data_IF_412840613368
#
_entry.id   IF_412840613368
#
_cell.length_a   1.000
_cell.length_b   1.000
_cell.length_c   1.000
_cell.angle_alpha   90.00
_cell.angle_beta   90.00
_cell.angle_gamma   90.00
#
_symmetry.space_group_name_H-M   'P 1'
#
loop_
_entity.id
_entity.type
_entity.pdbx_description
1 polymer ?
#
# COMPACT_ATOMS: atom_id res chain seq x y z
N UNK A 1 44.42 34.73 -84.38
CA UNK A 1 43.94 35.44 -83.46
C UNK A 1 42.90 35.00 -82.44
N UNK A 2 43.66 33.88 -81.20
CA UNK A 2 42.37 33.26 -80.19
C UNK A 2 42.31 34.33 -79.01
N UNK A 3 41.13 34.53 -78.68
CA UNK A 3 41.09 35.05 -77.54
C UNK A 3 40.84 33.87 -76.19
N UNK A 4 41.34 33.63 -75.59
CA UNK A 4 41.56 32.75 -74.48
C UNK A 4 40.32 33.82 -73.18
N UNK A 5 38.94 33.44 -73.27
CA UNK A 5 37.88 33.23 -72.12
C UNK A 5 38.85 32.75 -70.38
N UNK A 6 39.83 33.62 -69.20
CA UNK A 6 39.85 32.93 -68.47
C UNK A 6 38.43 32.96 -67.67
N UNK A 7 38.10 32.09 -67.39
CA UNK A 7 36.38 32.60 -66.15
C UNK A 7 37.55 32.21 -64.81
N UNK A 8 37.24 33.54 -64.23
CA UNK A 8 37.50 33.60 -62.72
C UNK A 8 36.50 32.54 -61.73
N UNK A 9 36.31 31.73 -61.26
CA UNK A 9 35.46 30.82 -60.48
C UNK A 9 35.51 31.26 -59.05
N UNK A 10 35.12 32.15 -58.64
CA UNK A 10 35.19 32.48 -57.34
C UNK A 10 34.08 31.96 -56.27
N UNK A 11 34.28 31.08 -55.65
CA UNK A 11 34.45 30.02 -54.72
C UNK A 11 33.52 30.82 -53.80
N UNK A 12 32.22 30.78 -53.51
CA UNK A 12 31.96 31.41 -52.02
C UNK A 12 31.79 30.32 -51.00
N UNK A 13 33.13 30.22 -50.02
CA UNK A 13 32.81 29.50 -48.71
C UNK A 13 31.79 30.08 -47.87
N UNK A 14 30.43 29.42 -48.29
CA UNK A 14 29.53 29.72 -46.75
C UNK A 14 29.90 29.00 -45.48
N UNK A 15 30.58 29.53 -44.72
CA UNK A 15 30.73 28.61 -43.56
C UNK A 15 29.43 29.25 -42.67
N UNK A 16 28.92 27.70 -42.55
CA UNK A 16 27.94 27.42 -41.84
C UNK A 16 28.42 27.15 -40.31
N UNK A 17 28.40 28.56 -39.75
CA UNK A 17 28.34 28.63 -38.12
C UNK A 17 27.07 27.51 -37.74
N UNK A 18 27.32 26.49 -37.03
CA UNK A 18 26.29 25.72 -36.37
C UNK A 18 26.58 26.32 -34.80
N UNK A 19 25.50 27.05 -34.49
CA UNK A 19 24.97 27.55 -33.39
C UNK A 19 24.54 26.39 -32.69
N UNK A 20 25.56 25.88 -31.74
CA UNK A 20 25.82 25.02 -30.56
C UNK A 20 24.64 25.51 -29.94
N UNK A 21 23.63 25.78 -29.81
CA UNK A 21 23.09 25.62 -28.62
C UNK A 21 23.33 24.58 -27.29
N UNK A 22 24.15 25.04 -26.44
CA UNK A 22 24.12 24.53 -25.11
C UNK A 22 22.67 24.75 -24.46
N UNK A 23 21.76 23.62 -25.10
CA UNK A 23 20.38 23.27 -24.29
C UNK A 23 21.25 22.85 -23.05
N UNK A 24 21.09 23.61 -22.25
CA UNK A 24 21.60 23.02 -20.53
C UNK A 24 20.35 22.31 -20.37
N UNK A 25 20.71 21.04 -20.55
CA UNK A 25 20.06 19.64 -20.04
C UNK A 25 20.05 20.36 -18.54
N UNK A 26 19.13 21.01 -17.77
CA UNK A 26 18.43 21.04 -16.35
C UNK A 26 18.40 19.34 -16.01
N UNK A 27 19.50 18.86 -15.76
CA UNK A 27 19.06 17.26 -14.97
C UNK A 27 18.47 18.01 -13.96
N UNK A 28 17.15 17.61 -13.75
CA UNK A 28 16.13 17.05 -12.85
C UNK A 28 16.92 16.11 -12.43
N UNK A 29 17.23 16.12 -11.51
CA UNK A 29 17.66 14.96 -10.47
C UNK A 29 16.26 14.83 -9.76
N UNK A 30 15.74 14.02 -10.51
CA UNK A 30 14.30 13.59 -9.78
C UNK A 30 15.10 12.88 -8.50
N UNK A 31 15.06 13.09 -7.11
CA UNK A 31 15.53 12.93 -5.98
C UNK A 31 14.83 11.48 -5.92
N UNK A 32 14.90 10.07 -6.10
CA UNK A 32 14.00 9.25 -5.90
C UNK A 32 14.38 8.75 -4.64
N UNK A 33 13.49 9.48 -4.21
CA UNK A 33 12.69 9.22 -2.30
C UNK A 33 11.85 7.82 -2.49
N UNK A 34 13.36 6.64 -2.01
CA UNK A 34 12.40 5.21 -1.58
C UNK A 34 11.42 5.59 -0.10
N UNK A 35 10.39 5.30 -0.34
CA UNK A 35 8.74 5.48 0.66
C UNK A 35 8.98 3.64 1.12
N UNK A 36 8.98 3.70 2.31
CA UNK A 36 8.64 2.04 3.10
C UNK A 36 7.58 2.62 4.06
N UNK A 37 6.86 1.56 3.91
CA UNK A 37 5.54 0.91 5.03
C UNK A 37 5.95 -0.01 5.98
N UNK A 38 6.36 0.28 6.94
CA UNK A 38 6.49 -0.20 8.39
C UNK A 38 5.22 -0.30 8.97
N UNK A 39 4.99 -1.54 10.24
CA UNK A 39 3.84 -1.68 10.50
C UNK A 39 4.07 -2.75 11.78
N UNK A 40 3.62 -2.68 12.89
CA UNK A 40 3.36 -3.98 14.09
C UNK A 40 2.12 -4.11 14.40
N UNK A 41 1.60 -5.19 14.73
CA UNK A 41 0.49 -6.02 15.59
C UNK A 41 0.88 -6.41 16.97
N UNK A 42 1.47 -5.54 17.50
CA UNK A 42 2.06 -6.16 18.97
C UNK A 42 0.68 -6.08 19.87
N UNK A 43 -0.28 -5.55 19.28
CA UNK A 43 -1.41 -5.31 20.63
C UNK A 43 -1.90 -6.33 20.54
N UNK A 44 -2.34 -6.87 21.75
CA UNK A 44 -3.67 -8.06 21.38
C UNK A 44 -4.87 -7.60 20.81
N UNK A 45 -5.48 -9.20 19.98
CA UNK A 45 -6.76 -8.69 19.36
C UNK A 45 -7.41 -8.76 20.91
N UNK A 46 -8.51 -7.48 19.94
CA UNK A 46 -9.53 -7.23 21.71
C UNK A 46 -11.03 -7.80 20.66
N UNK A 47 -12.12 -8.57 21.55
CA UNK A 47 -13.03 -8.86 21.18
C UNK A 47 -14.20 -8.14 22.19
N UNK A 48 -15.35 -7.74 20.89
CA UNK A 48 -16.59 -6.74 21.03
C UNK A 48 -17.64 -7.85 22.39
N UNK A 49 -18.15 -6.91 23.59
CA UNK A 49 -18.72 -8.33 23.95
C UNK A 49 -20.05 -8.34 23.64
N UNK A 50 -20.16 -9.56 23.52
CA UNK A 50 -21.28 -10.82 23.52
C UNK A 50 -22.39 -9.81 24.24
N UNK A 51 -23.52 -9.79 24.32
CA UNK A 51 -24.94 -9.87 24.85
C UNK A 51 -25.45 -10.75 25.65
N UNK A 52 -24.80 -11.70 25.79
CA UNK A 52 -25.50 -13.49 26.41
C UNK A 52 -24.91 -13.90 27.51
N UNK A 53 -25.20 -14.84 28.30
CA UNK A 53 -25.10 -15.38 29.52
C UNK A 53 -23.89 -15.93 29.81
N UNK A 54 -23.32 -16.85 28.53
CA UNK A 54 -22.19 -17.71 28.43
C UNK A 54 -22.01 -17.63 26.91
N UNK A 55 -20.96 -16.32 27.03
CA UNK A 55 -20.08 -15.96 25.48
C UNK A 55 -19.16 -16.84 25.41
N UNK A 56 -18.89 -17.05 24.01
CA UNK A 56 -17.53 -18.20 23.35
C UNK A 56 -17.27 -17.07 22.16
N UNK A 57 -16.18 -16.36 22.51
CA UNK A 57 -15.25 -15.29 21.29
C UNK A 57 -14.88 -16.24 20.06
N UNK A 58 -15.06 -15.50 19.21
CA UNK A 58 -14.32 -15.89 18.05
C UNK A 58 -12.75 -16.29 17.68
N UNK A 59 -12.64 -17.33 17.04
CA UNK A 59 -11.29 -17.46 17.31
C UNK A 59 -10.63 -17.64 15.80
N UNK A 60 -9.36 -17.42 15.17
CA UNK A 60 -8.97 -17.37 13.95
C UNK A 60 -8.39 -19.23 14.58
N UNK A 61 -8.18 -19.81 13.06
CA UNK A 61 -7.58 -21.08 12.87
C UNK A 61 -6.33 -21.48 12.91
N UNK A 62 -5.78 -21.60 13.98
CA UNK A 62 -4.68 -21.80 14.55
C UNK A 62 -4.22 -20.53 15.59
N UNK A 63 -5.60 -19.35 15.57
CA UNK A 63 -4.81 -18.71 16.79
C UNK A 63 -4.75 -17.49 17.03
N UNK A 64 -4.55 -16.36 17.44
CA UNK A 64 -3.95 -15.32 17.68
C UNK A 64 -2.77 -15.00 16.86
N UNK A 65 -1.69 -15.42 17.14
CA UNK A 65 -0.21 -15.69 17.07
C UNK A 65 -0.74 -15.84 15.28
N UNK A 66 -1.11 -17.19 14.90
CA UNK A 66 -0.90 -17.13 13.27
C UNK A 66 -1.97 -16.41 12.55
N UNK A 67 -3.27 -15.80 13.01
CA UNK A 67 -3.46 -14.57 12.39
C UNK A 67 -3.03 -13.14 12.31
N UNK A 68 -2.00 -13.00 12.87
CA UNK A 68 -1.14 -11.81 12.93
C UNK A 68 0.14 -11.89 12.27
N UNK A 69 0.24 -13.30 12.22
CA UNK A 69 1.49 -13.65 11.16
C UNK A 69 1.11 -13.91 9.80
N UNK A 70 -0.01 -14.23 9.64
CA UNK A 70 -0.95 -14.23 7.99
C UNK A 70 -1.30 -12.72 7.31
N UNK A 71 -2.17 -12.07 8.68
CA UNK A 71 -2.04 -10.45 7.83
C UNK A 71 -0.77 -9.81 8.07
N UNK A 72 0.27 -10.01 8.43
CA UNK A 72 1.47 -9.43 8.25
C UNK A 72 2.16 -9.65 6.60
N UNK A 73 2.24 -11.16 6.61
CA UNK A 73 2.41 -11.56 5.69
C UNK A 73 2.23 -10.87 4.20
N UNK A 74 0.65 -10.88 4.55
CA UNK A 74 -0.09 -10.83 3.18
C UNK A 74 -0.01 -9.00 2.97
N UNK A 75 0.01 -8.35 4.12
CA UNK A 75 0.02 -6.83 4.04
C UNK A 75 1.41 -6.11 3.60
N UNK A 76 2.69 -7.38 3.83
CA UNK A 76 3.87 -6.79 2.62
C UNK A 76 3.84 -6.98 1.57
N UNK A 77 2.99 -7.76 1.07
CA UNK A 77 2.91 -8.35 -0.61
C UNK A 77 2.09 -6.78 -1.42
N UNK A 78 1.17 -6.34 -0.57
CA UNK A 78 -0.02 -5.41 -0.79
C UNK A 78 -0.06 -4.40 -0.76
N UNK A 79 0.44 -4.03 0.52
CA UNK A 79 1.04 -2.29 0.71
C UNK A 79 1.52 -1.71 -0.67
N UNK A 80 1.08 -0.66 -0.97
CA UNK A 80 1.57 0.31 -1.92
C UNK A 80 2.38 1.49 -1.41
N UNK A 81 3.32 1.30 -1.41
CA UNK A 81 4.83 2.39 -0.67
C UNK A 81 4.57 3.51 -1.62
N UNK A 82 4.57 3.71 -3.19
CA UNK A 82 4.77 4.81 -3.98
C UNK A 82 2.96 5.84 -4.08
N UNK A 83 2.54 4.84 -3.47
CA UNK A 83 0.38 5.53 -3.98
C UNK A 83 0.36 6.34 -2.53
N UNK A 84 0.61 5.88 -1.69
CA UNK A 84 0.12 7.18 -0.19
C UNK A 84 1.47 6.90 0.90
N UNK A 85 1.21 7.52 1.91
CA UNK A 85 1.96 7.61 3.14
C UNK A 85 0.64 7.13 4.47
N UNK A 86 1.21 6.39 5.31
CA UNK A 86 0.61 6.43 6.41
C UNK A 86 1.25 6.23 7.68
N UNK A 87 0.27 6.97 8.74
CA UNK A 87 1.36 7.09 10.18
C UNK A 87 0.21 6.98 11.08
N UNK A 88 0.22 6.05 12.36
CA UNK A 88 0.00 6.43 12.96
C UNK A 88 -1.19 4.91 13.41
N UNK A 89 -1.52 4.85 14.39
CA UNK A 89 -2.49 3.37 14.89
C UNK A 89 -4.06 3.52 14.66
N UNK A 90 -4.11 2.55 13.38
CA UNK A 90 -5.62 2.35 12.93
C UNK A 90 -6.09 0.93 13.89
N UNK A 91 -7.42 1.14 14.08
CA UNK A 91 -7.61 0.13 14.10
C UNK A 91 -8.47 -1.08 13.10
N UNK A 92 -8.02 -2.02 12.67
CA UNK A 92 -8.83 -2.87 11.54
C UNK A 92 -10.27 -3.89 13.01
N UNK A 93 -10.87 -3.69 12.32
CA UNK A 93 -12.20 -3.96 12.93
C UNK A 93 -13.21 -5.36 11.77
N UNK A 94 -12.78 -6.40 11.95
CA UNK A 94 -13.51 -7.61 11.76
C UNK A 94 -14.54 -7.73 11.77
N UNK A 95 -15.51 -8.40 11.03
CA UNK A 95 -16.84 -8.61 11.45
C UNK A 95 -16.84 -10.17 11.02
N UNK A 96 -16.92 -11.04 11.72
CA UNK A 96 -17.34 -12.46 11.67
C UNK A 96 -18.40 -13.26 11.84
N UNK A 97 -19.08 -13.66 10.92
CA UNK A 97 -20.36 -14.32 10.49
C UNK A 97 -20.47 -15.46 11.35
N UNK A 98 -21.83 -16.08 11.55
CA UNK A 98 -21.84 -17.36 12.54
C UNK A 98 -21.56 -18.09 11.62
N UNK A 99 -20.84 -18.41 10.79
CA UNK A 99 -20.77 -19.42 10.14
C UNK A 99 -18.60 -19.55 9.88
N UNK A 100 -18.38 -18.63 10.59
CA UNK A 100 -17.28 -18.05 10.41
C UNK A 100 -16.42 -17.77 9.51
N UNK A 101 -16.98 -16.98 8.40
CA UNK A 101 -16.34 -16.33 7.45
C UNK A 101 -16.37 -15.14 7.86
N UNK A 102 -15.52 -14.16 7.38
CA UNK A 102 -15.23 -12.86 7.35
C UNK A 102 -16.59 -12.32 6.45
N UNK A 103 -16.94 -11.36 7.16
CA UNK A 103 -18.12 -10.56 6.30
C UNK A 103 -17.65 -9.33 5.15
N UNK A 104 -17.21 -8.72 6.26
CA UNK A 104 -16.43 -7.86 6.21
C UNK A 104 -15.49 -6.84 6.99
N UNK A 105 -14.63 -5.77 6.64
CA UNK A 105 -13.91 -5.04 7.56
C UNK A 105 -14.43 -3.61 8.13
N UNK A 106 -13.66 -2.85 8.50
CA UNK A 106 -13.54 -1.57 8.66
C UNK A 106 -12.12 -0.64 9.19
N UNK A 107 -11.27 -0.21 8.65
CA UNK A 107 -9.85 0.75 9.21
C UNK A 107 -10.77 2.04 9.75
N UNK A 108 -10.02 1.88 10.80
CA UNK A 108 -10.43 3.54 11.24
C UNK A 108 -8.92 3.78 12.20
N UNK A 109 -8.55 5.19 12.03
CA UNK A 109 -9.44 6.39 12.11
C UNK A 109 -9.44 6.47 10.27
N UNK A 110 -11.17 6.91 9.97
CA UNK A 110 -10.80 7.75 8.21
C UNK A 110 -10.32 8.73 8.22
N UNK A 111 -8.87 8.55 6.90
CA UNK A 111 -7.89 9.63 6.80
C UNK A 111 -8.60 9.82 5.24
N UNK A 112 -7.89 10.58 5.23
CA UNK A 112 -8.00 11.49 3.02
C UNK A 112 -7.49 10.42 2.83
N UNK A 113 -7.56 10.44 1.33
CA UNK A 113 -7.29 8.96 0.55
C UNK A 113 -7.16 7.65 1.32
N UNK A 114 -7.35 7.46 2.34
CA UNK A 114 -7.44 5.95 3.05
C UNK A 114 -7.96 4.86 2.05
N UNK A 115 -8.95 5.40 1.31
CA UNK A 115 -9.43 4.35 0.48
C UNK A 115 -8.59 2.76 -0.20
N UNK A 116 -7.04 4.21 -0.67
CA UNK A 116 -6.44 2.92 -1.10
C UNK A 116 -5.85 2.28 -0.53
N UNK A 117 -5.53 2.61 1.34
CA UNK A 117 -4.89 1.64 2.18
C UNK A 117 -5.46 0.45 2.71
N UNK A 118 -7.60 0.87 2.29
CA UNK A 118 -8.80 0.25 2.68
C UNK A 118 -8.49 -0.92 1.20
N UNK A 119 -8.30 -0.81 0.38
CA UNK A 119 -7.81 -1.36 -1.01
C UNK A 119 -7.24 -3.02 -0.75
N UNK A 120 -5.71 -2.11 -0.26
CA UNK A 120 -4.68 -3.13 0.07
C UNK A 120 -4.80 -4.22 0.93
N UNK A 121 -5.24 -3.14 2.10
CA UNK A 121 -5.84 -4.05 3.59
C UNK A 121 -6.89 -5.38 2.95
N UNK A 122 -7.83 -4.74 2.21
CA UNK A 122 -9.05 -5.65 2.08
C UNK A 122 -8.18 -7.12 0.78
N UNK A 123 -7.41 -6.73 -0.07
CA UNK A 123 -6.73 -7.47 -0.69
C UNK A 123 -5.79 -8.71 0.03
N UNK A 124 -5.11 -8.02 1.15
CA UNK A 124 -4.33 -8.44 1.68
C UNK A 124 -5.51 -9.90 3.00
N UNK A 125 -6.67 -9.20 3.41
CA UNK A 125 -7.59 -10.09 3.53
C UNK A 125 -8.20 -11.10 3.24
N UNK A 126 -8.45 -10.84 2.06
CA UNK A 126 -8.77 -11.79 0.98
C UNK A 126 -7.95 -12.99 0.86
N UNK A 127 -6.72 -12.59 0.10
CA UNK A 127 -5.64 -13.58 -0.17
C UNK A 127 -5.50 -14.50 1.28
N UNK A 128 -5.73 -13.99 2.46
CA UNK A 128 -5.49 -14.39 3.47
C UNK A 128 -6.56 -15.89 3.61
N UNK A 129 -6.98 -15.85 2.89
CA UNK A 129 -8.69 -16.85 3.43
C UNK A 129 -8.79 -17.04 4.81
N UNK A 130 -9.34 -16.29 5.23
CA UNK A 130 -9.61 -16.19 6.87
C UNK A 130 -10.42 -17.37 7.24
N UNK A 131 -10.82 -17.87 8.22
CA UNK A 131 -11.30 -19.17 8.64
C UNK A 131 -11.31 -18.94 9.83
N UNK A 132 -12.44 -18.99 10.95
CA UNK A 132 -12.37 -18.58 11.98
C UNK A 132 -13.73 -19.55 12.51
N UNK A 133 -13.25 -20.15 13.42
CA UNK A 133 -14.26 -20.28 14.51
C UNK A 133 -15.50 -19.37 14.73
N UNK A 134 -16.91 -19.35 14.44
CA UNK A 134 -17.80 -18.34 14.94
C UNK A 134 -17.76 -17.87 16.61
N UNK A 135 -18.08 -17.11 16.84
CA UNK A 135 -18.65 -16.90 18.38
C UNK A 135 -19.95 -17.38 18.74
N UNK A 136 -19.93 -17.99 19.95
CA UNK A 136 -21.57 -18.37 20.41
C UNK A 136 -22.38 -17.90 21.29
N UNK A 137 -22.82 -17.19 21.58
CA UNK A 137 -24.30 -17.22 23.08
C UNK A 137 -24.76 -18.50 22.91
N UNK A 138 -24.48 -18.83 24.86
CA UNK A 138 -25.01 -19.96 24.98
C UNK A 138 -25.27 -21.30 23.85
N UNK A 139 -24.35 -21.36 23.60
CA UNK A 139 -23.25 -22.38 22.67
C UNK A 139 -24.12 -22.18 21.10
N UNK A 140 -25.30 -21.36 20.76
CA UNK A 140 -26.14 -21.22 19.52
C UNK A 140 -24.78 -20.10 19.01
N UNK A 141 -24.37 -20.27 17.45
CA UNK A 141 -23.38 -18.97 17.13
C UNK A 141 -23.93 -17.99 16.77
N UNK A 142 -23.24 -16.67 16.67
CA UNK A 142 -23.64 -15.55 16.16
C UNK A 142 -22.98 -14.87 15.76
N UNK A 143 -22.92 -13.70 15.19
CA UNK A 143 -22.14 -13.00 14.49
C UNK A 143 -21.14 -11.64 15.56
N UNK A 144 -20.28 -11.59 15.02
CA UNK A 144 -19.14 -11.02 16.17
C UNK A 144 -18.36 -10.31 15.74
N UNK A 145 -17.51 -9.07 16.51
CA UNK A 145 -16.57 -8.60 15.65
C UNK A 145 -15.14 -8.48 16.84
N UNK A 146 -14.24 -8.50 15.90
CA UNK A 146 -12.78 -8.49 17.13
C UNK A 146 -12.13 -6.91 16.10
N UNK A 147 -11.08 -6.59 16.93
CA UNK A 147 -10.70 -5.54 16.84
C UNK A 147 -9.05 -5.76 16.74
N UNK A 148 -8.08 -5.43 15.38
CA UNK A 148 -6.67 -5.85 16.05
C UNK A 148 -5.76 -3.98 15.57
N UNK A 149 -5.67 -3.49 16.56
CA UNK A 149 -4.46 -2.15 16.10
C UNK A 149 -3.20 -2.46 15.12
N UNK A 150 -3.11 -1.86 14.91
CA UNK A 150 -2.27 -1.66 13.63
C UNK A 150 -1.18 -0.28 13.63
N UNK A 151 0.29 -0.28 14.30
CA UNK A 151 0.64 0.81 14.27
C UNK A 151 1.32 0.71 13.14
N UNK A 152 1.21 2.14 11.74
CA UNK A 152 1.87 2.45 10.36
C UNK A 152 2.97 3.20 10.36
N UNK A 153 3.74 2.82 10.48
CA UNK A 153 5.03 4.12 9.78
C UNK A 153 5.34 4.09 8.65
N UNK A 154 5.50 5.27 7.68
CA UNK A 154 5.94 5.54 6.66
C UNK A 154 7.25 6.16 6.95
N UNK A 155 8.38 5.47 6.41
CA UNK A 155 9.89 5.70 6.60
C UNK A 155 10.25 6.17 4.65
N UNK A 156 10.67 7.58 4.36
CA UNK A 156 11.45 8.20 3.05
C UNK A 156 13.06 7.93 3.56
N UNK A 157 13.74 7.67 2.48
CA UNK A 157 15.12 7.76 2.78
C UNK A 157 15.40 7.92 1.24
N UNK A 158 16.19 9.18 1.31
CA UNK A 158 17.10 9.68 -0.05
C UNK A 158 18.29 8.75 -0.10
N UNK A 159 18.45 8.55 -1.56
CA UNK A 159 19.34 7.78 -2.49
C UNK A 159 20.37 8.50 -2.38
#
# INVERSE_FOLDING_TARGET
>A
MRLIFILLFTGAFVQAQTLIEDSEISENSEEFVRVAISYELDHPTEYYRLKCGSPVYARFTGGESIFKQNISRQMKGFLDTGLYTVNGTFELILFIGKNGSLQRFQLKPEVANGHLLERDVELALRNMNPSWTPATCNGIPVDSRIRQKINFRTDSFDL
#
